data_IF_916286965318
#
_entry.id   IF_916286965318
#
_cell.length_a   1.000
_cell.length_b   1.000
_cell.length_c   1.000
_cell.angle_alpha   90.00
_cell.angle_beta   90.00
_cell.angle_gamma   90.00
#
_symmetry.space_group_name_H-M   'P 1'
#
loop_
_entity.id
_entity.type
_entity.pdbx_description
1 polymer ?
#
# COMPACT_ATOMS: atom_id res chain seq x y z
N UNK A 1 6.57 -12.62 -7.72
CA UNK A 1 6.04 -13.12 -7.15
C UNK A 1 5.94 -11.88 -6.04
N UNK A 2 5.09 -11.13 -5.39
CA UNK A 2 5.01 -10.40 -4.59
C UNK A 2 5.10 -10.81 -3.36
N UNK A 3 5.86 -10.10 -2.36
CA UNK A 3 6.13 -10.04 -1.08
C UNK A 3 4.89 -9.31 0.09
N UNK A 4 4.15 -8.93 -0.52
CA UNK A 4 3.44 -8.20 0.16
C UNK A 4 3.01 -8.66 1.46
N UNK A 5 2.02 -10.24 1.23
CA UNK A 5 1.47 -10.62 2.29
C UNK A 5 2.41 -11.30 3.74
N UNK A 6 3.58 -11.28 3.27
CA UNK A 6 4.45 -11.45 4.14
C UNK A 6 4.53 -10.21 5.63
N UNK A 7 3.84 -9.20 5.22
CA UNK A 7 4.37 -7.98 5.92
C UNK A 7 2.74 -7.14 6.47
N UNK A 8 1.79 -7.31 5.26
CA UNK A 8 0.92 -6.81 5.29
C UNK A 8 -0.09 -7.25 6.20
N UNK A 9 -1.16 -6.61 6.58
CA UNK A 9 -2.23 -7.81 7.82
C UNK A 9 -3.36 -7.37 6.94
N UNK A 10 -3.43 -6.54 5.99
CA UNK A 10 -4.65 -6.05 4.95
C UNK A 10 -4.22 -6.48 3.49
N UNK A 11 -3.02 -6.39 3.06
CA UNK A 11 -2.80 -6.71 1.39
C UNK A 11 -2.17 -8.04 1.17
N UNK A 12 -3.02 -8.95 1.36
CA UNK A 12 -2.17 -10.39 0.65
C UNK A 12 -1.73 -10.89 0.16
N UNK A 13 -1.77 -10.09 -0.86
CA UNK A 13 -1.13 -10.33 -2.37
C UNK A 13 -1.14 -9.21 -3.69
N UNK A 14 -0.29 -8.73 -4.16
CA UNK A 14 -0.55 -8.19 -5.55
C UNK A 14 -0.21 -9.19 -6.71
N UNK A 15 -0.53 -8.37 -7.85
CA UNK A 15 -0.83 -9.48 -9.32
C UNK A 15 -0.78 -7.99 -10.27
N UNK A 16 0.42 -7.89 -11.45
CA UNK A 16 0.53 -7.08 -12.05
C UNK A 16 -0.60 -6.96 -12.97
N UNK A 17 -1.10 -6.03 -13.98
CA UNK A 17 -2.17 -6.09 -14.71
C UNK A 17 -1.36 -5.51 -16.41
N UNK A 18 -2.02 -5.80 -17.44
CA UNK A 18 -1.06 -4.86 -18.80
C UNK A 18 -0.57 -5.84 -18.90
N UNK A 19 0.41 -6.96 -18.89
CA UNK A 19 1.27 -7.08 -18.90
C UNK A 19 2.59 -6.28 -18.50
N UNK A 20 2.52 -5.78 -17.38
CA UNK A 20 3.76 -5.24 -16.41
C UNK A 20 4.10 -6.42 -15.64
N UNK A 21 5.60 -6.08 -15.58
CA UNK A 21 5.90 -6.82 -14.94
C UNK A 21 7.07 -6.14 -13.52
N UNK A 22 6.89 -4.90 -13.57
CA UNK A 22 7.86 -4.11 -12.49
C UNK A 22 7.23 -2.86 -11.87
N UNK A 23 7.28 -2.40 -11.48
CA UNK A 23 6.90 -0.71 -11.02
C UNK A 23 7.44 -0.09 -11.49
N UNK A 24 6.59 0.74 -12.60
CA UNK A 24 7.23 1.90 -13.03
C UNK A 24 5.80 2.92 -13.37
N UNK A 25 5.95 4.49 -14.00
CA UNK A 25 4.63 5.22 -14.02
C UNK A 25 3.80 4.52 -15.09
N UNK A 26 2.22 4.67 -14.97
CA UNK A 26 1.17 4.03 -15.78
C UNK A 26 1.09 2.49 -15.39
N UNK A 27 2.26 1.82 -14.52
CA UNK A 27 2.19 0.53 -14.76
C UNK A 27 0.76 0.08 -13.60
N UNK A 28 -0.10 -0.85 -14.02
CA UNK A 28 -1.16 -1.30 -12.74
C UNK A 28 -0.68 -2.54 -12.33
N UNK A 29 -1.59 -2.28 -11.29
CA UNK A 29 -1.49 -3.84 -10.48
C UNK A 29 -3.07 -4.13 -9.98
N UNK A 30 -3.14 -5.42 -9.20
CA UNK A 30 -4.52 -5.66 -8.53
C UNK A 30 -4.29 -6.22 -7.22
N UNK A 31 -4.38 -5.30 -6.10
CA UNK A 31 -4.34 -5.76 -4.59
C UNK A 31 -5.11 -6.45 -4.58
N UNK A 32 -5.20 -7.53 -3.52
CA UNK A 32 -5.97 -8.07 -3.25
C UNK A 32 -5.85 -8.27 -1.54
N UNK A 33 -7.39 -7.83 -0.56
CA UNK A 33 -7.29 -7.08 0.51
C UNK A 33 -8.21 -8.44 1.50
N UNK A 34 -8.00 -8.17 2.58
CA UNK A 34 -8.84 -9.08 3.52
C UNK A 34 -8.56 -8.50 4.60
N UNK A 35 -10.33 -8.23 5.32
CA UNK A 35 -9.79 -7.77 6.62
C UNK A 35 -11.79 -9.14 7.23
N UNK A 36 -10.87 -9.70 8.22
CA UNK A 36 -12.05 -10.34 8.87
C UNK A 36 -12.16 -11.39 7.91
N UNK A 37 -13.21 -11.82 7.70
CA UNK A 37 -14.09 -12.70 6.90
C UNK A 37 -14.52 -11.66 5.45
N UNK A 38 -14.18 -10.42 4.81
CA UNK A 38 -14.05 -9.34 4.10
C UNK A 38 -13.00 -9.70 2.85
N UNK A 39 -13.31 -9.29 2.03
CA UNK A 39 -12.27 -9.75 1.03
C UNK A 39 -12.87 -9.17 -0.17
N UNK A 40 -11.76 -8.19 -0.57
CA UNK A 40 -12.05 -7.09 -2.10
C UNK A 40 -10.59 -7.07 -2.80
N UNK A 41 -10.89 -6.25 -3.90
CA UNK A 41 -9.57 -6.12 -4.89
C UNK A 41 -9.60 -5.03 -5.55
N UNK A 42 -8.81 -4.20 -5.09
CA UNK A 42 -8.24 -2.59 -5.73
C UNK A 42 -6.98 -2.63 -6.70
N UNK A 43 -7.74 -2.28 -7.79
CA UNK A 43 -6.85 -1.84 -8.73
C UNK A 43 -6.35 -0.45 -8.63
N UNK A 44 -4.65 -0.82 -8.91
CA UNK A 44 -3.50 0.65 -8.75
C UNK A 44 -2.92 0.93 -9.95
N UNK A 45 -2.57 2.07 -9.45
CA UNK A 45 -1.94 2.56 -10.48
C UNK A 45 -0.51 3.09 -10.19
N UNK A 46 0.52 2.75 -10.38
CA UNK A 46 2.19 3.08 -10.35
C UNK A 46 2.61 4.57 -10.58
N UNK A 47 2.17 5.79 -9.79
CA UNK A 47 2.44 7.01 -10.22
C UNK A 47 3.88 6.85 -9.95
N UNK A 48 4.69 7.24 -9.63
CA UNK A 48 5.89 7.27 -9.19
C UNK A 48 6.49 5.93 -8.52
N UNK A 49 8.30 5.54 -9.30
CA UNK A 49 8.70 4.27 -8.86
C UNK A 49 10.31 5.08 -8.90
N UNK A 50 10.97 5.52 -8.46
CA UNK A 50 12.55 5.65 -8.20
C UNK A 50 12.87 5.43 -7.02
N UNK A 51 14.20 5.21 -6.94
CA UNK A 51 15.48 4.64 -5.48
C UNK A 51 14.07 5.18 -4.21
N UNK A 52 13.99 4.16 -3.24
CA UNK A 52 13.54 4.76 -2.14
C UNK A 52 12.46 5.25 -2.24
N UNK A 53 11.60 5.57 -3.51
CA UNK A 53 10.08 5.94 -3.18
C UNK A 53 9.53 5.06 -4.18
N UNK A 54 8.13 5.28 -3.58
CA UNK A 54 7.42 4.67 -4.39
C UNK A 54 5.83 5.36 -4.03
N UNK A 55 4.99 5.68 -5.45
CA UNK A 55 3.74 6.20 -5.23
C UNK A 55 3.04 5.02 -6.08
N UNK A 56 1.89 4.96 -5.38
CA UNK A 56 0.52 4.86 -6.37
C UNK A 56 -0.48 5.13 -6.60
N UNK A 57 -1.49 5.17 -7.02
CA UNK A 57 -3.01 5.64 -6.77
C UNK A 57 -4.03 4.17 -7.04
N UNK A 58 -5.02 4.29 -6.09
CA UNK A 58 -6.02 3.52 -6.27
C UNK A 58 -6.73 4.07 -7.47
N UNK A 59 -7.48 3.20 -8.55
CA UNK A 59 -7.97 3.47 -9.62
C UNK A 59 -9.29 3.40 -9.65
N UNK A 60 -10.51 4.58 -9.82
CA UNK A 60 -11.71 4.51 -9.72
C UNK A 60 -12.85 3.28 -10.29
N UNK A 61 -13.60 2.90 -9.48
CA UNK A 61 -14.53 1.52 -10.84
C UNK A 61 -15.71 2.26 -10.31
N UNK A 62 -17.02 1.44 -10.82
CA UNK A 62 -18.31 1.84 -10.75
C UNK A 62 -18.43 1.16 -9.04
N UNK A 63 -17.61 0.14 -8.25
CA UNK A 63 -17.72 -0.40 -7.33
C UNK A 63 -17.12 0.38 -6.46
N UNK A 64 -16.13 0.74 -6.55
CA UNK A 64 -14.94 1.95 -5.66
C UNK A 64 -15.12 3.23 -6.34
N UNK A 65 -15.55 3.55 -5.94
CA UNK A 65 -16.10 5.31 -6.93
C UNK A 65 -14.72 6.36 -6.04
N UNK A 66 -14.54 5.96 -4.74
CA UNK A 66 -13.02 6.37 -4.38
C UNK A 66 -11.71 6.63 -5.21
N UNK A 67 -10.93 7.35 -4.61
CA UNK A 67 -9.54 7.22 -5.07
C UNK A 67 -8.56 7.82 -3.67
N UNK A 68 -7.70 7.15 -3.62
CA UNK A 68 -6.52 7.15 -2.83
C UNK A 68 -4.77 7.41 -3.44
N UNK A 69 -4.36 8.33 -3.07
CA UNK A 69 -2.86 8.28 -3.24
C UNK A 69 -2.08 7.80 -2.22
N UNK A 70 -1.00 7.13 -2.07
CA UNK A 70 -0.17 6.14 -1.37
C UNK A 70 1.51 6.61 -1.74
N UNK A 71 2.01 6.19 -0.86
CA UNK A 71 3.30 6.65 -0.82
C UNK A 71 4.08 5.85 0.32
N UNK A 72 5.17 5.41 -0.37
CA UNK A 72 6.35 4.76 0.66
C UNK A 72 7.15 5.40 0.37
N UNK A 73 8.23 5.90 1.23
CA UNK A 73 9.83 6.66 1.31
C UNK A 73 10.54 5.66 2.26
N UNK A 74 11.70 5.49 1.68
CA UNK A 74 12.92 4.98 2.26
C UNK A 74 13.72 5.96 2.96
N UNK A 75 14.50 6.70 4.11
CA UNK A 75 14.81 7.38 4.62
C UNK A 75 16.27 6.50 5.35
N UNK A 76 17.49 6.95 4.50
CA UNK A 76 19.04 6.05 5.51
C UNK A 76 19.02 7.26 6.89
N UNK A 77 19.22 6.46 8.09
CA UNK A 77 19.63 6.96 9.14
C UNK A 77 20.43 6.20 9.82
N UNK A 78 20.82 6.75 10.79
CA UNK A 78 22.17 6.11 11.70
C UNK A 78 21.74 4.69 12.59
N UNK A 79 22.31 3.17 12.13
CA UNK A 79 21.81 2.11 12.18
C UNK A 79 20.96 1.41 11.25
N UNK A 80 20.10 1.96 10.11
CA UNK A 80 19.33 1.23 9.55
C UNK A 80 18.63 2.46 8.20
N UNK A 81 17.17 1.72 8.39
CA UNK A 81 16.48 2.92 7.22
C UNK A 81 14.88 2.71 8.16
N UNK A 82 14.88 4.12 8.30
CA UNK A 82 13.18 4.67 8.13
C UNK A 82 12.66 4.32 6.91
N UNK A 83 10.78 3.74 7.39
CA UNK A 83 10.55 3.24 6.35
C UNK A 83 8.85 4.21 6.84
N UNK A 84 8.89 5.27 5.76
CA UNK A 84 7.79 5.91 6.20
C UNK A 84 6.25 5.98 5.03
N UNK A 85 5.17 5.60 5.32
CA UNK A 85 3.83 5.11 4.87
C UNK A 85 2.80 6.28 4.80
N UNK A 86 2.53 7.11 3.56
CA UNK A 86 1.70 7.93 3.86
C UNK A 86 0.34 7.29 3.14
N UNK A 87 -0.87 8.21 3.20
CA UNK A 87 -1.95 8.05 2.05
C UNK A 87 -2.59 9.56 2.34
N UNK A 88 -3.08 9.55 1.41
CA UNK A 88 -4.16 10.44 1.06
C UNK A 88 -5.76 10.22 -0.16
N UNK A 89 -6.64 10.38 0.65
CA UNK A 89 -7.97 10.11 -0.43
C UNK A 89 -8.09 11.32 -1.12
N UNK A 90 -8.29 11.44 -1.94
CA UNK A 90 -7.98 12.46 -3.12
C UNK A 90 -9.59 12.51 -3.73
N UNK A 91 -10.30 11.60 -3.83
CA UNK A 91 -11.45 11.68 -4.49
C UNK A 91 -12.98 10.76 -3.49
N UNK A 92 -13.55 11.64 -2.97
CA UNK A 92 -14.68 10.97 -2.42
C UNK A 92 -15.71 11.33 -2.85
N UNK A 93 -16.99 10.78 -3.61
CA UNK A 93 -18.72 10.82 -3.88
C UNK A 93 -18.91 12.08 -3.24
N UNK A 94 -19.79 13.03 -3.35
CA UNK A 94 -20.13 13.93 -2.82
C UNK A 94 -21.63 13.09 -1.59
N UNK A 95 -22.09 12.08 -2.48
CA UNK A 95 -22.89 11.79 -1.61
C UNK A 95 -23.00 10.72 -0.79
N UNK A 96 -21.64 10.22 -0.63
CA UNK A 96 -20.80 9.30 0.40
C UNK A 96 -20.28 10.00 1.54
N UNK A 97 -19.70 11.69 0.94
CA UNK A 97 -19.19 12.33 2.13
C UNK A 97 -19.61 11.94 3.60
N UNK A 98 -20.59 12.08 4.12
CA UNK A 98 -20.99 11.62 5.22
C UNK A 98 -20.62 10.28 5.87
N UNK A 99 -20.93 9.49 5.21
CA UNK A 99 -20.64 8.14 5.44
C UNK A 99 -19.07 7.67 5.51
N UNK A 100 -18.41 8.33 4.36
CA UNK A 100 -16.71 8.41 4.58
C UNK A 100 -16.66 9.18 5.60
N UNK A 101 -17.00 10.59 5.92
CA UNK A 101 -16.65 10.98 7.34
C UNK A 101 -16.36 10.14 8.79
N UNK A 102 -17.25 9.56 8.52
CA UNK A 102 -17.34 8.65 10.15
C UNK A 102 -16.56 7.44 9.67
N UNK A 103 -16.29 6.81 8.38
CA UNK A 103 -15.37 5.61 8.63
C UNK A 103 -13.80 6.24 8.39
N UNK A 104 -13.86 7.80 8.06
CA UNK A 104 -12.70 8.03 7.96
C UNK A 104 -11.64 8.60 9.43
N UNK A 105 -13.23 9.10 10.44
CA UNK A 105 -12.76 8.99 11.62
C UNK A 105 -12.17 7.38 12.31
N UNK A 106 -12.37 6.50 11.70
CA UNK A 106 -12.10 4.89 11.85
C UNK A 106 -10.50 5.33 11.50
N UNK A 107 -9.95 6.24 10.34
CA UNK A 107 -8.34 6.18 10.19
C UNK A 107 -7.01 6.45 11.43
N UNK A 108 -8.13 6.89 12.44
CA UNK A 108 -7.14 7.06 13.62
C UNK A 108 -6.47 5.70 14.07
N UNK A 109 -7.63 4.44 14.42
CA UNK A 109 -7.52 3.33 13.98
C UNK A 109 -6.50 2.35 13.33
N UNK A 110 -6.25 3.07 11.98
CA UNK A 110 -5.17 2.03 11.01
C UNK A 110 -3.89 2.53 11.32
N UNK A 111 -3.74 3.51 12.13
CA UNK A 111 -2.26 4.28 12.06
C UNK A 111 -1.47 3.22 12.86
N UNK A 112 -2.22 2.22 14.28
CA UNK A 112 -1.36 1.47 14.52
C UNK A 112 -1.12 0.47 13.86
N UNK A 113 -1.82 -0.30 13.31
CA UNK A 113 -2.59 -1.46 12.24
C UNK A 113 -1.18 -1.06 11.12
N UNK A 114 -1.11 0.15 10.31
CA UNK A 114 -0.05 0.76 9.51
C UNK A 114 1.44 0.38 9.99
N UNK A 115 1.58 1.30 11.02
CA UNK A 115 2.49 1.31 11.89
C UNK A 115 3.30 -0.26 11.94
N UNK A 116 2.36 -1.23 12.67
CA UNK A 116 2.96 -2.61 12.73
C UNK A 116 3.30 -3.05 11.31
N UNK A 117 2.71 -2.52 10.02
CA UNK A 117 2.73 -3.52 8.83
C UNK A 117 4.60 -2.81 8.52
N UNK A 118 4.38 -1.51 8.64
CA UNK A 118 6.15 -1.31 8.87
C UNK A 118 7.20 -2.32 9.58
N UNK A 119 6.69 -2.34 11.35
CA UNK A 119 8.15 -3.07 11.74
C UNK A 119 7.72 -4.54 11.23
N UNK A 120 6.77 -5.25 10.59
CA UNK A 120 7.17 -6.60 9.62
C UNK A 120 7.86 -6.08 8.46
N UNK A 121 7.47 -5.40 8.04
CA UNK A 121 8.41 -5.31 6.60
C UNK A 121 9.81 -4.94 7.23
N UNK A 122 10.06 -4.04 7.95
CA UNK A 122 11.95 -4.41 8.50
C UNK A 122 11.97 -5.50 9.08
N UNK A 123 11.60 -6.12 9.55
CA UNK A 123 12.07 -7.36 9.67
C UNK A 123 11.94 -8.32 8.47
N UNK A 124 11.35 -8.22 7.61
CA UNK A 124 11.48 -8.85 5.94
C UNK A 124 12.96 -8.70 5.28
N UNK A 125 13.17 -7.02 5.78
CA UNK A 125 14.15 -6.83 4.60
C UNK A 125 15.14 -7.10 5.53
N UNK A 126 16.04 -7.23 7.08
CA UNK A 126 16.82 -7.47 7.92
C UNK A 126 16.96 -9.35 7.67
N UNK A 127 15.93 -10.15 7.48
CA UNK A 127 16.34 -11.35 7.31
C UNK A 127 17.15 -11.51 5.62
N UNK A 128 16.76 -10.78 4.67
CA UNK A 128 16.84 -10.92 3.71
C UNK A 128 18.34 -10.27 2.93
N UNK A 129 18.83 -9.53 3.80
CA UNK A 129 20.18 -8.88 4.20
C UNK A 129 20.80 -9.76 4.97
N UNK A 130 20.44 -10.45 5.23
CA UNK A 130 21.35 -11.31 6.05
C UNK A 130 21.80 -12.85 5.74
N UNK A 131 20.58 -13.13 4.21
CA UNK A 131 20.46 -14.38 3.55
C UNK A 131 21.65 -13.77 2.07
N UNK A 132 21.37 -12.51 2.24
CA UNK A 132 22.31 -12.10 0.83
C UNK A 132 23.71 -12.18 0.80
N UNK A 133 24.16 -12.23 1.89
CA UNK A 133 25.55 -11.23 2.53
C UNK A 133 26.12 -13.12 3.45
N UNK A 134 25.87 -13.90 3.27
CA UNK A 134 26.89 -14.97 2.99
C UNK A 134 26.94 -16.05 1.86
#
# INVERSE_FOLDING_TARGET
>A
MTRVGEWSHECVAVRWLGGATEAKPGARFRGRNRAGIFRWGRECEVVLAEPYQLVWRTVPTALYPDSSVWQIVLDVVDGGTQITQSFEVVKVPKMLGVLYAVLIKGHRDRTAALAEDLHRLGRVAERTSLTAGG
#
